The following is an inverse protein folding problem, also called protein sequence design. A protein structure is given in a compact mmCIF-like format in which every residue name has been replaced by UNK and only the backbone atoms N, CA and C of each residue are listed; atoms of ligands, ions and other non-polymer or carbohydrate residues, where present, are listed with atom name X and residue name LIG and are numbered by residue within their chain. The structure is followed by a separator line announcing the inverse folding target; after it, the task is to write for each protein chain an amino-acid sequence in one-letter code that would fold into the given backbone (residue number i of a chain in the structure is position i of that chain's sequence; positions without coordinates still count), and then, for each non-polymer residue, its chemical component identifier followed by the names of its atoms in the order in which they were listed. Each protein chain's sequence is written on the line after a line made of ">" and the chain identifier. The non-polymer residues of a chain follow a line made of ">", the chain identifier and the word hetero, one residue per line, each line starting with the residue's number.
data_IF_258998007880
#
_entry.id   IF_258998007880
#
_cell.length_a   1.000
_cell.length_b   1.000
_cell.length_c   1.000
_cell.angle_alpha   90.00
_cell.angle_beta   90.00
_cell.angle_gamma   90.00
#
_symmetry.space_group_name_H-M   'P 1'
#
loop_
_entity.id
_entity.type
_entity.pdbx_description
1 polymer ?
#
# COMPACT_ATOMS: atom_id res chain seq x y z
N UNK A 1 27.21 -42.56 -140.97
CA UNK A 1 27.66 -43.85 -139.63
C UNK A 1 26.30 -43.22 -139.13
N UNK A 2 25.17 -43.74 -138.04
CA UNK A 2 24.41 -43.63 -137.26
C UNK A 2 25.13 -43.69 -135.93
N UNK A 3 24.88 -42.10 -135.49
CA UNK A 3 26.02 -42.26 -133.76
C UNK A 3 24.24 -41.78 -133.00
N UNK A 4 24.76 -41.93 -131.43
CA UNK A 4 23.93 -41.16 -130.59
C UNK A 4 24.63 -40.20 -130.11
N UNK A 5 23.68 -38.72 -129.56
CA UNK A 5 24.00 -37.72 -129.04
C UNK A 5 23.98 -37.80 -127.77
N UNK A 6 24.46 -37.61 -126.71
CA UNK A 6 24.60 -37.49 -125.29
C UNK A 6 24.92 -35.74 -124.99
N UNK A 7 23.60 -35.34 -124.65
CA UNK A 7 23.33 -34.54 -123.56
C UNK A 7 24.16 -34.22 -122.08
N UNK A 8 25.01 -33.44 -121.30
CA UNK A 8 24.91 -32.87 -120.12
C UNK A 8 24.21 -31.88 -119.72
N UNK A 9 23.60 -31.72 -118.12
CA UNK A 9 22.63 -30.73 -118.02
C UNK A 9 23.36 -29.58 -118.15
N UNK A 10 25.30 -28.93 -118.29
CA UNK A 10 25.83 -27.67 -118.58
C UNK A 10 26.03 -27.26 -120.22
N UNK A 11 25.60 -28.55 -120.88
CA UNK A 11 25.74 -28.33 -122.08
C UNK A 11 24.84 -27.64 -123.17
N UNK A 12 23.88 -26.50 -122.71
CA UNK A 12 23.26 -25.60 -123.54
C UNK A 12 24.11 -24.42 -124.46
N UNK A 13 23.47 -24.95 -125.56
CA UNK A 13 24.12 -24.11 -126.44
C UNK A 13 25.57 -24.34 -127.19
N UNK A 14 26.14 -25.14 -128.17
CA UNK A 14 26.77 -24.59 -129.29
C UNK A 14 27.92 -25.23 -129.46
N UNK A 15 28.75 -25.78 -128.52
CA UNK A 15 30.12 -26.47 -128.81
C UNK A 15 30.07 -27.67 -128.40
N UNK A 16 31.05 -28.51 -128.89
CA UNK A 16 31.60 -30.03 -128.66
C UNK A 16 30.79 -30.85 -128.71
N UNK A 17 30.04 -31.11 -129.70
CA UNK A 17 29.38 -32.61 -129.90
C UNK A 17 30.22 -34.19 -129.93
N UNK A 18 30.81 -34.51 -128.70
CA UNK A 18 31.53 -35.55 -128.68
C UNK A 18 30.76 -36.93 -128.83
N UNK A 19 30.70 -36.96 -130.62
CA UNK A 19 29.11 -37.85 -131.35
C UNK A 19 29.88 -39.16 -130.58
N UNK A 20 28.62 -39.93 -129.95
CA UNK A 20 29.35 -41.56 -129.76
C UNK A 20 29.44 -42.34 -131.19
N UNK A 21 30.48 -42.87 -131.44
CA UNK A 21 30.32 -44.27 -132.36
C UNK A 21 30.32 -45.46 -132.21
N UNK A 22 30.28 -46.09 -132.87
CA UNK A 22 29.79 -47.32 -132.57
C UNK A 22 31.09 -48.09 -132.03
N UNK A 23 30.99 -48.53 -131.06
CA UNK A 23 32.02 -48.93 -129.99
C UNK A 23 32.83 -47.82 -129.24
N UNK A 24 32.18 -46.97 -129.16
CA UNK A 24 32.83 -45.99 -127.70
C UNK A 24 32.14 -46.08 -126.54
N UNK A 25 32.83 -45.53 -125.30
CA UNK A 25 32.03 -46.02 -124.25
C UNK A 25 31.42 -44.95 -123.48
N UNK A 26 30.34 -44.89 -122.88
CA UNK A 26 29.50 -44.09 -122.34
C UNK A 26 30.23 -43.70 -120.14
N UNK A 27 30.74 -43.27 -120.04
CA UNK A 27 31.23 -43.23 -118.35
C UNK A 27 30.15 -42.33 -117.77
N UNK A 28 29.32 -43.02 -117.06
CA UNK A 28 28.66 -41.90 -116.17
C UNK A 28 29.39 -41.91 -114.78
N UNK A 29 29.68 -41.38 -114.58
CA UNK A 29 30.81 -40.79 -113.29
C UNK A 29 29.81 -39.98 -112.35
N UNK A 30 29.08 -40.05 -111.50
CA UNK A 30 28.95 -39.35 -110.08
C UNK A 30 30.54 -38.03 -109.36
N UNK A 31 30.54 -37.03 -109.85
CA UNK A 31 31.83 -36.50 -109.79
C UNK A 31 32.41 -36.86 -108.28
N UNK A 32 33.30 -37.82 -108.11
CA UNK A 32 33.87 -37.65 -107.24
C UNK A 32 34.87 -36.22 -106.84
N UNK A 33 34.57 -36.18 -105.35
CA UNK A 33 34.45 -35.09 -104.63
C UNK A 33 36.32 -35.22 -104.08
N UNK A 34 37.11 -36.01 -104.74
CA UNK A 34 38.63 -36.35 -104.51
C UNK A 34 39.28 -37.44 -105.14
N UNK A 35 39.35 -37.07 -106.76
CA UNK A 35 40.26 -38.26 -107.12
C UNK A 35 40.72 -39.80 -107.75
N UNK A 36 40.05 -40.10 -106.94
CA UNK A 36 39.84 -41.72 -106.85
C UNK A 36 38.84 -42.65 -108.04
N UNK A 37 38.99 -44.12 -109.06
CA UNK A 37 37.96 -44.00 -109.66
C UNK A 37 38.22 -45.71 -109.41
N UNK A 38 37.67 -46.52 -108.61
CA UNK A 38 37.41 -47.86 -108.30
C UNK A 38 36.22 -47.96 -108.63
N UNK A 39 35.95 -49.41 -109.02
CA UNK A 39 35.40 -49.98 -109.91
C UNK A 39 33.53 -50.26 -109.64
N UNK A 40 33.74 -49.92 -108.45
CA UNK A 40 32.16 -49.43 -108.03
C UNK A 40 32.02 -47.89 -108.16
N UNK A 41 31.33 -47.44 -109.15
CA UNK A 41 31.02 -46.27 -109.38
C UNK A 41 30.08 -45.36 -108.28
N UNK A 42 30.61 -45.31 -106.74
CA UNK A 42 30.02 -44.79 -105.62
C UNK A 42 31.20 -43.24 -105.20
N UNK A 43 30.46 -42.16 -105.71
CA UNK A 43 31.03 -41.10 -104.64
C UNK A 43 30.61 -40.79 -103.34
N UNK A 44 31.11 -39.99 -103.05
CA UNK A 44 30.82 -39.65 -101.74
C UNK A 44 29.04 -39.47 -101.72
N UNK A 45 28.80 -39.12 -102.00
CA UNK A 45 26.30 -38.93 -102.15
C UNK A 45 25.86 -40.25 -102.80
N UNK A 46 26.68 -40.28 -104.18
CA UNK A 46 25.70 -41.15 -105.63
C UNK A 46 26.42 -42.56 -105.58
N UNK A 47 26.10 -43.78 -106.03
CA UNK A 47 26.44 -45.21 -106.10
C UNK A 47 25.20 -45.45 -107.24
N UNK A 48 26.22 -45.40 -108.86
CA UNK A 48 26.10 -45.51 -109.67
C UNK A 48 26.13 -47.15 -110.14
N UNK A 49 25.01 -48.21 -110.03
CA UNK A 49 25.02 -49.52 -110.44
C UNK A 49 24.30 -49.81 -111.86
N UNK A 50 24.95 -50.28 -112.97
CA UNK A 50 24.71 -51.31 -113.98
C UNK A 50 24.42 -52.46 -113.77
N UNK A 51 23.08 -52.53 -114.69
CA UNK A 51 22.57 -54.09 -115.05
C UNK A 51 22.21 -54.26 -116.59
N UNK A 52 22.04 -55.46 -116.73
CA UNK A 52 22.00 -55.67 -118.21
C UNK A 52 20.76 -56.85 -118.21
N UNK A 53 19.76 -56.81 -119.02
CA UNK A 53 18.65 -58.09 -118.99
C UNK A 53 18.90 -58.73 -120.07
N UNK A 54 18.31 -59.82 -119.97
CA UNK A 54 18.73 -60.98 -121.02
C UNK A 54 18.66 -60.70 -122.85
N UNK A 55 17.80 -59.78 -122.84
CA UNK A 55 17.69 -59.20 -124.43
C UNK A 55 18.45 -58.21 -124.56
N UNK A 56 19.72 -57.92 -123.56
CA UNK A 56 20.79 -56.86 -124.23
C UNK A 56 20.42 -55.62 -123.72
N UNK A 57 19.52 -55.07 -122.92
CA UNK A 57 18.92 -53.83 -122.39
C UNK A 57 19.87 -53.24 -121.19
N UNK A 58 20.71 -52.59 -121.12
CA UNK A 58 21.36 -52.37 -120.26
C UNK A 58 20.43 -50.95 -119.44
N UNK A 59 20.65 -51.13 -117.79
CA UNK A 59 20.06 -49.95 -117.29
C UNK A 59 20.71 -49.64 -116.25
N UNK A 60 21.15 -48.30 -115.86
CA UNK A 60 21.70 -47.43 -114.89
C UNK A 60 20.75 -46.82 -113.75
N UNK A 61 21.55 -47.45 -113.03
CA UNK A 61 19.97 -46.96 -111.47
C UNK A 61 21.31 -46.12 -110.57
N UNK A 62 20.84 -44.64 -110.77
CA UNK A 62 21.64 -43.81 -110.00
C UNK A 62 20.82 -43.94 -108.32
N UNK A 63 21.08 -44.20 -107.33
CA UNK A 63 20.85 -43.82 -106.09
C UNK A 63 21.61 -43.29 -105.05
N UNK A 64 21.21 -42.63 -103.95
CA UNK A 64 21.97 -42.09 -103.18
C UNK A 64 22.50 -42.74 -102.01
N UNK A 65 23.41 -42.53 -101.41
CA UNK A 65 23.84 -43.60 -100.32
C UNK A 65 23.29 -43.17 -99.13
N UNK A 66 23.46 -44.70 -98.37
CA UNK A 66 22.74 -44.32 -96.95
C UNK A 66 23.25 -43.43 -96.24
N UNK A 67 24.23 -42.81 -95.68
CA UNK A 67 24.81 -41.94 -95.46
C UNK A 67 25.68 -40.84 -96.11
N UNK A 68 24.62 -40.22 -97.07
CA UNK A 68 25.01 -39.08 -98.03
C UNK A 68 25.55 -37.77 -96.47
N UNK A 69 26.73 -37.22 -97.52
CA UNK A 69 27.61 -35.68 -96.38
C UNK A 69 27.04 -34.68 -97.45
N UNK A 70 26.47 -33.82 -96.46
CA UNK A 70 26.05 -32.28 -97.68
C UNK A 70 26.66 -31.43 -96.63
N UNK A 71 26.84 -30.48 -96.95
CA UNK A 71 27.53 -28.87 -96.39
C UNK A 71 26.00 -28.19 -95.75
N UNK A 72 25.25 -28.49 -96.68
CA UNK A 72 23.73 -27.63 -95.97
C UNK A 72 22.99 -28.76 -96.71
N UNK A 73 21.84 -28.62 -95.94
CA UNK A 73 20.45 -29.32 -96.18
C UNK A 73 19.41 -28.21 -96.11
N UNK A 74 18.62 -27.52 -97.14
CA UNK A 74 17.42 -26.86 -97.21
C UNK A 74 16.09 -27.52 -97.78
N UNK A 75 15.52 -27.59 -96.71
CA UNK A 75 14.02 -27.97 -96.66
C UNK A 75 12.79 -26.73 -96.38
N UNK A 76 12.61 -26.58 -97.72
CA UNK A 76 11.77 -25.87 -98.61
C UNK A 76 10.30 -26.42 -99.68
N UNK A 77 9.41 -25.54 -99.41
CA UNK A 77 8.98 -25.71 -100.54
C UNK A 77 8.36 -24.73 -102.02
N UNK A 78 9.30 -24.86 -102.20
CA UNK A 78 9.80 -23.62 -103.71
C UNK A 78 9.09 -22.26 -103.94
N UNK A 79 8.09 -22.17 -102.84
CA UNK A 79 7.91 -20.39 -103.27
C UNK A 79 7.51 -19.40 -102.14
N UNK A 80 8.37 -19.66 -101.40
CA UNK A 80 8.35 -18.60 -99.65
C UNK A 80 7.68 -19.05 -98.53
N UNK A 81 8.25 -20.33 -97.99
CA UNK A 81 7.46 -20.73 -96.73
C UNK A 81 8.49 -21.35 -95.82
N UNK A 82 8.46 -21.65 -94.42
CA UNK A 82 9.44 -21.75 -93.49
C UNK A 82 10.06 -22.34 -94.42
N UNK A 83 11.94 -22.18 -93.93
CA UNK A 83 13.12 -22.78 -94.51
C UNK A 83 13.94 -23.71 -93.56
N UNK A 84 13.90 -24.64 -93.10
CA UNK A 84 14.60 -25.55 -92.50
C UNK A 84 16.14 -25.64 -92.64
N UNK A 85 16.81 -24.88 -92.49
CA UNK A 85 18.73 -24.90 -93.07
C UNK A 85 18.95 -26.00 -91.86
N UNK A 86 19.66 -26.94 -92.23
CA UNK A 86 20.57 -28.13 -91.78
C UNK A 86 22.18 -27.58 -92.42
N UNK A 87 23.08 -27.50 -91.03
CA UNK A 87 24.39 -27.21 -91.56
C UNK A 87 25.59 -27.20 -90.45
N UNK A 88 26.60 -27.14 -90.58
CA UNK A 88 27.68 -27.36 -89.54
C UNK A 88 26.98 -26.25 -88.49
N UNK A 89 26.49 -25.25 -88.58
CA UNK A 89 26.22 -24.46 -87.35
C UNK A 89 24.96 -24.83 -86.68
N UNK A 90 24.04 -25.68 -87.41
CA UNK A 90 22.85 -26.13 -86.53
C UNK A 90 21.91 -26.29 -87.37
N UNK A 91 21.09 -26.76 -86.42
CA UNK A 91 19.39 -26.48 -87.20
C UNK A 91 18.66 -25.03 -87.15
N UNK A 92 18.31 -24.42 -88.34
CA UNK A 92 17.41 -22.93 -88.42
C UNK A 92 16.30 -23.15 -88.71
N UNK A 93 15.20 -23.33 -88.02
CA UNK A 93 13.73 -23.10 -88.85
C UNK A 93 13.56 -21.53 -88.76
N UNK A 94 13.29 -20.83 -90.22
CA UNK A 94 13.01 -19.60 -89.87
C UNK A 94 11.66 -19.72 -90.30
N UNK A 95 10.25 -19.05 -89.71
CA UNK A 95 9.38 -18.91 -89.92
C UNK A 95 8.72 -17.93 -91.37
N UNK A 96 7.40 -18.54 -91.86
CA UNK A 96 6.89 -17.33 -92.64
C UNK A 96 6.35 -15.71 -92.42
N UNK A 97 7.13 -14.64 -92.10
CA UNK A 97 6.60 -13.96 -92.08
C UNK A 97 5.94 -13.29 -92.73
N UNK A 98 4.93 -13.44 -92.79
CA UNK A 98 3.55 -13.32 -93.87
C UNK A 98 2.39 -13.74 -92.91
N UNK A 99 2.53 -14.92 -92.44
CA UNK A 99 1.51 -15.23 -91.22
C UNK A 99 1.87 -15.48 -89.83
N UNK A 100 2.95 -14.51 -89.56
CA UNK A 100 3.16 -14.24 -88.29
C UNK A 100 4.51 -13.56 -88.20
N UNK A 101 4.05 -11.86 -88.51
CA UNK A 101 5.03 -10.80 -88.49
C UNK A 101 5.96 -10.57 -87.73
N UNK A 102 6.35 -11.31 -86.53
CA UNK A 102 6.50 -11.53 -85.02
C UNK A 102 7.77 -12.75 -84.87
N UNK A 103 6.98 -13.38 -85.60
CA UNK A 103 7.50 -14.78 -85.27
C UNK A 103 9.28 -14.78 -85.74
N UNK A 104 10.26 -14.73 -84.56
CA UNK A 104 11.29 -14.82 -84.64
C UNK A 104 12.10 -16.29 -85.57
N UNK A 105 13.12 -16.67 -85.75
CA UNK A 105 13.81 -17.78 -86.29
C UNK A 105 14.14 -18.65 -84.82
N UNK A 106 13.93 -19.80 -85.12
CA UNK A 106 14.30 -21.08 -84.00
C UNK A 106 15.85 -21.09 -84.54
N UNK A 107 16.57 -21.29 -82.92
CA UNK A 107 17.74 -22.17 -83.84
C UNK A 107 18.54 -23.48 -83.05
N UNK A 108 18.61 -24.13 -83.13
CA UNK A 108 19.54 -25.05 -82.47
C UNK A 108 21.29 -25.28 -82.56
N UNK A 109 21.85 -24.19 -82.57
CA UNK A 109 23.68 -24.25 -82.37
C UNK A 109 24.05 -25.01 -81.36
N UNK A 110 26.08 -24.85 -81.63
CA UNK A 110 26.83 -24.97 -80.38
C UNK A 110 26.82 -24.08 -79.19
N UNK A 111 25.95 -22.91 -79.43
CA UNK A 111 25.24 -22.09 -78.41
C UNK A 111 24.37 -22.11 -77.53
N UNK A 112 23.50 -23.11 -77.89
CA UNK A 112 22.35 -23.60 -77.37
C UNK A 112 20.80 -23.48 -78.09
N UNK A 113 19.93 -23.50 -77.43
CA UNK A 113 18.29 -23.20 -77.94
C UNK A 113 18.26 -21.84 -78.36
N UNK A 114 18.17 -21.10 -79.16
CA UNK A 114 16.79 -20.12 -79.29
C UNK A 114 15.64 -20.31 -80.08
N UNK A 115 14.57 -19.92 -78.89
CA UNK A 115 13.38 -20.12 -79.36
C UNK A 115 12.57 -19.01 -80.06
N UNK A 116 13.28 -18.18 -79.84
CA UNK A 116 13.09 -16.80 -80.99
C UNK A 116 11.63 -15.78 -80.36
N UNK A 117 11.58 -16.20 -78.63
CA UNK A 117 10.76 -15.53 -77.98
C UNK A 117 9.25 -16.22 -78.39
N UNK A 118 9.28 -17.85 -78.63
CA UNK A 118 8.07 -18.63 -78.48
C UNK A 118 8.12 -19.00 -77.42
N UNK A 119 6.56 -19.26 -76.58
CA UNK A 119 6.27 -20.50 -75.73
C UNK A 119 7.27 -21.84 -76.22
N UNK A 120 7.72 -22.27 -75.51
CA UNK A 120 7.92 -24.08 -75.00
C UNK A 120 7.24 -24.76 -74.26
N UNK A 121 6.13 -25.28 -74.73
CA UNK A 121 5.19 -26.29 -74.22
C UNK A 121 5.55 -27.22 -74.47
N UNK A 122 4.25 -28.26 -72.91
CA UNK A 122 5.15 -29.70 -72.66
C UNK A 122 6.24 -29.69 -72.00
N UNK A 123 7.19 -28.66 -71.48
CA UNK A 123 8.54 -28.97 -70.39
C UNK A 123 7.56 -29.77 -69.18
N UNK A 124 7.75 -30.37 -68.94
CA UNK A 124 7.84 -31.51 -67.37
C UNK A 124 8.71 -30.02 -66.26
N UNK A 125 8.15 -30.60 -65.47
CA UNK A 125 8.57 -29.78 -64.20
C UNK A 125 10.10 -30.38 -64.25
N UNK A 126 11.00 -29.24 -64.17
CA UNK A 126 12.30 -29.44 -63.62
C UNK A 126 12.82 -30.43 -61.84
N UNK A 127 11.65 -30.28 -61.40
CA UNK A 127 11.98 -30.78 -59.57
C UNK A 127 10.69 -31.75 -59.71
N UNK A 128 11.47 -33.13 -59.20
CA UNK A 128 10.99 -34.15 -58.68
C UNK A 128 9.44 -33.87 -57.85
N UNK A 129 8.83 -34.35 -57.67
CA UNK A 129 7.48 -34.25 -57.03
C UNK A 129 8.08 -34.50 -55.41
N UNK A 130 7.44 -33.62 -54.33
CA UNK A 130 8.48 -33.25 -52.72
C UNK A 130 9.44 -33.26 -53.02
N UNK A 131 10.25 -32.61 -53.69
CA UNK A 131 11.30 -31.78 -53.85
C UNK A 131 10.93 -30.50 -53.82
N UNK A 132 11.94 -29.33 -53.64
CA UNK A 132 11.39 -27.67 -53.67
C UNK A 132 12.96 -27.20 -54.67
N UNK A 133 12.47 -25.96 -54.94
CA UNK A 133 13.73 -25.17 -55.94
C UNK A 133 15.11 -25.22 -55.45
N UNK A 134 14.80 -25.36 -53.71
CA UNK A 134 16.58 -25.53 -53.42
C UNK A 134 17.01 -27.02 -53.68
N UNK A 135 16.24 -27.85 -54.27
CA UNK A 135 17.28 -29.25 -54.62
C UNK A 135 17.08 -29.23 -55.89
N UNK A 136 17.13 -28.13 -56.93
CA UNK A 136 16.94 -28.15 -58.11
C UNK A 136 18.74 -27.71 -58.63
N UNK A 137 19.22 -28.56 -59.24
CA UNK A 137 20.35 -28.29 -60.09
C UNK A 137 20.73 -26.88 -60.80
N UNK A 138 21.57 -25.99 -60.44
CA UNK A 138 22.06 -24.79 -61.00
C UNK A 138 21.76 -24.59 -62.82
N UNK A 139 22.15 -25.44 -63.07
CA UNK A 139 21.93 -25.47 -64.61
C UNK A 139 20.60 -25.94 -65.09
N UNK A 140 19.71 -26.27 -64.43
CA UNK A 140 18.15 -26.44 -64.93
C UNK A 140 17.29 -25.18 -65.11
N UNK A 141 16.34 -25.19 -65.87
CA UNK A 141 15.33 -24.41 -66.15
C UNK A 141 14.06 -24.17 -65.44
N UNK A 142 14.17 -23.66 -64.64
CA UNK A 142 12.41 -23.62 -63.62
C UNK A 142 11.41 -23.07 -65.04
N UNK A 143 10.07 -24.32 -64.75
CA UNK A 143 8.92 -24.09 -65.32
C UNK A 143 7.73 -23.46 -64.59
N UNK A 144 7.16 -22.79 -64.80
CA UNK A 144 6.07 -22.07 -64.49
C UNK A 144 5.37 -23.00 -63.47
N UNK A 145 5.26 -24.16 -63.43
CA UNK A 145 4.94 -25.44 -62.39
C UNK A 145 5.74 -25.49 -61.43
N UNK A 146 7.03 -25.53 -61.49
CA UNK A 146 8.07 -25.62 -60.34
C UNK A 146 8.01 -24.28 -59.74
N UNK A 147 7.72 -22.74 -60.44
CA UNK A 147 7.91 -21.78 -59.25
C UNK A 147 6.12 -21.44 -58.54
N UNK A 148 5.56 -22.15 -59.41
CA UNK A 148 4.00 -22.21 -58.65
C UNK A 148 4.39 -23.29 -57.59
N UNK A 149 5.16 -24.53 -57.52
CA UNK A 149 5.17 -25.25 -56.27
C UNK A 149 6.09 -24.80 -55.31
N UNK A 150 7.35 -23.84 -55.76
CA UNK A 150 7.65 -23.25 -54.27
C UNK A 150 7.23 -21.98 -53.84
N UNK A 151 5.75 -21.17 -54.32
CA UNK A 151 5.48 -20.33 -54.42
C UNK A 151 4.10 -20.61 -52.99
N UNK A 152 3.71 -22.13 -53.23
CA UNK A 152 2.59 -22.52 -52.98
C UNK A 152 2.80 -22.66 -50.95
N UNK A 153 3.84 -23.02 -50.55
CA UNK A 153 4.26 -22.98 -49.04
C UNK A 153 3.81 -21.60 -48.69
N UNK A 154 4.77 -20.23 -49.57
CA UNK A 154 4.44 -18.91 -48.68
C UNK A 154 2.89 -18.57 -48.95
N UNK A 155 2.05 -19.41 -50.12
CA UNK A 155 0.87 -18.61 -49.89
C UNK A 155 0.10 -19.27 -48.83
N UNK A 156 0.45 -20.59 -48.59
CA UNK A 156 -0.60 -21.92 -47.87
C UNK A 156 0.10 -21.10 -45.86
N UNK A 157 1.26 -20.63 -45.60
CA UNK A 157 1.55 -20.26 -44.21
C UNK A 157 0.45 -19.45 -43.99
N UNK A 158 0.16 -19.70 -42.54
CA UNK A 158 -0.37 -18.39 -41.33
C UNK A 158 -0.08 -18.00 -40.56
N UNK A 159 -0.52 -17.14 -40.01
CA UNK A 159 0.32 -16.85 -38.90
C UNK A 159 -1.02 -16.47 -37.82
N UNK A 160 -0.84 -16.82 -36.44
CA UNK A 160 -1.46 -16.80 -35.26
C UNK A 160 -0.70 -16.46 -34.08
N UNK A 161 -1.85 -15.84 -33.75
CA UNK A 161 -1.16 -14.89 -32.22
C UNK A 161 -2.15 -15.80 -31.06
N UNK A 162 -1.13 -16.26 -30.19
CA UNK A 162 -1.64 -17.01 -28.68
C UNK A 162 -1.75 -15.94 -27.52
N UNK A 163 -2.37 -16.42 -27.14
CA UNK A 163 -2.12 -15.71 -25.35
C UNK A 163 -2.85 -16.49 -24.58
N UNK A 164 -2.76 -16.48 -23.37
CA UNK A 164 -2.78 -16.93 -21.66
C UNK A 164 -3.89 -17.88 -22.00
N UNK A 165 -4.59 -17.33 -23.02
CA UNK A 165 -5.97 -18.37 -22.69
C UNK A 165 -6.37 -18.22 -24.50
N UNK A 166 -6.35 -19.08 -25.26
CA UNK A 166 -7.21 -18.87 -26.63
C UNK A 166 -6.12 -18.66 -27.42
N UNK A 167 -6.68 -18.53 -28.71
CA UNK A 167 -5.57 -17.93 -29.84
C UNK A 167 -6.64 -17.23 -31.47
N UNK A 168 -6.12 -15.87 -32.07
CA UNK A 168 -6.54 -15.59 -33.38
C UNK A 168 -7.18 -16.63 -34.07
N UNK A 169 -7.74 -16.46 -34.99
CA UNK A 169 -7.84 -17.10 -36.04
C UNK A 169 -6.28 -16.65 -37.00
N UNK A 170 -6.22 -17.94 -37.88
CA UNK A 170 -4.98 -18.06 -38.37
C UNK A 170 -5.35 -17.14 -39.87
N UNK A 171 -3.85 -15.87 -39.75
CA UNK A 171 -4.41 -15.28 -40.84
C UNK A 171 -3.60 -15.85 -42.32
N UNK A 172 -3.56 -15.90 -43.50
CA UNK A 172 -2.50 -16.40 -44.08
C UNK A 172 -2.01 -15.01 -44.97
N UNK A 173 -0.68 -15.60 -45.22
CA UNK A 173 0.33 -14.21 -46.11
C UNK A 173 -0.38 -13.83 -47.72
N UNK A 174 -1.02 -14.26 -47.98
CA UNK A 174 -1.85 -14.09 -49.03
C UNK A 174 -2.91 -12.81 -49.18
N UNK A 175 -3.27 -13.16 -48.01
CA UNK A 175 -4.29 -11.94 -47.64
C UNK A 175 -4.88 -10.71 -48.44
N UNK A 176 -6.25 -10.72 -49.13
CA UNK A 176 -6.16 -9.43 -50.23
C UNK A 176 -6.70 -8.62 -49.31
N UNK A 177 -5.85 -7.54 -49.42
CA UNK A 177 -6.05 -6.29 -48.37
C UNK A 177 -5.00 -6.26 -47.40
N UNK A 178 -4.00 -7.20 -47.58
CA UNK A 178 -2.72 -7.15 -46.33
C UNK A 178 -3.59 -7.94 -44.98
N UNK A 179 -2.34 -8.36 -44.06
CA UNK A 179 -2.51 -9.07 -42.89
C UNK A 179 -2.80 -7.66 -41.68
N UNK A 180 -4.15 -7.44 -41.20
CA UNK A 180 -4.64 -6.55 -40.07
C UNK A 180 -4.58 -7.26 -38.49
N UNK A 181 -3.67 -7.25 -38.20
CA UNK A 181 -4.13 -7.51 -36.32
C UNK A 181 -4.26 -6.48 -35.14
N UNK A 182 -5.73 -6.54 -35.09
CA UNK A 182 -6.39 -5.57 -34.02
C UNK A 182 -5.96 -6.15 -32.52
N UNK A 183 -4.85 -5.54 -31.67
CA UNK A 183 -4.76 -5.57 -30.30
C UNK A 183 -5.78 -4.75 -29.49
N UNK A 184 -7.09 -4.89 -29.32
CA UNK A 184 -7.55 -4.56 -28.57
C UNK A 184 -7.15 -4.23 -26.88
N UNK A 185 -7.67 -3.22 -26.03
CA UNK A 185 -7.52 -2.71 -25.35
C UNK A 185 -9.08 -2.79 -24.21
N UNK A 186 -8.84 -2.96 -23.22
CA UNK A 186 -10.38 -3.17 -22.43
C UNK A 186 -10.68 -1.75 -21.31
N UNK A 187 -10.93 -1.76 -20.45
CA UNK A 187 -11.36 -0.96 -19.13
C UNK A 187 -9.93 -1.00 -18.50
N UNK A 188 -8.57 -2.00 -18.51
CA UNK A 188 -7.90 -1.29 -17.95
C UNK A 188 -6.62 -1.31 -18.40
N UNK A 189 -6.35 -1.78 -19.69
CA UNK A 189 -5.62 -1.18 -20.90
C UNK A 189 -5.96 -0.49 -21.93
N UNK A 190 -5.03 0.52 -22.33
CA UNK A 190 -5.49 1.15 -23.47
C UNK A 190 -4.31 0.51 -24.86
N UNK A 191 -4.50 0.87 -26.07
CA UNK A 191 -4.07 0.39 -27.32
C UNK A 191 -3.74 1.60 -28.12
N UNK A 192 -2.63 1.91 -28.65
CA UNK A 192 -2.51 2.29 -30.11
C UNK A 192 -1.90 2.30 -30.77
N UNK A 193 -1.45 2.48 -31.85
CA UNK A 193 -0.81 1.96 -33.36
C UNK A 193 0.11 3.75 -33.85
N UNK A 194 0.63 3.51 -34.41
CA UNK A 194 1.77 4.72 -34.50
C UNK A 194 2.29 4.11 -35.81
N UNK A 195 2.89 4.79 -36.90
CA UNK A 195 4.08 4.26 -37.42
C UNK A 195 4.07 2.54 -37.77
N UNK A 196 5.53 2.58 -37.13
CA UNK A 196 5.88 0.72 -37.05
C UNK A 196 5.69 0.16 -35.50
N UNK A 197 5.29 1.62 -35.00
CA UNK A 197 5.13 1.25 -33.15
C UNK A 197 3.40 0.75 -33.16
N UNK A 198 3.30 -0.53 -32.10
CA UNK A 198 1.68 -0.45 -31.21
C UNK A 198 2.35 -0.36 -29.89
N UNK A 199 1.80 0.80 -28.93
CA UNK A 199 1.93 1.35 -27.30
C UNK A 199 0.86 0.30 -26.52
N UNK A 200 1.03 -0.36 -25.86
CA UNK A 200 0.31 -0.67 -25.03
C UNK A 200 0.76 -0.51 -23.79
N UNK A 201 -0.49 0.34 -22.69
CA UNK A 201 -0.68 1.18 -21.86
C UNK A 201 -1.85 0.99 -20.21
N UNK A 202 -1.37 0.66 -19.20
CA UNK A 202 -2.37 0.88 -18.60
C UNK A 202 -3.66 2.39 -18.66
N UNK A 203 -4.95 2.26 -18.61
CA UNK A 203 -5.62 3.53 -18.37
C UNK A 203 -5.33 4.26 -17.45
N UNK A 204 -6.13 5.57 -17.83
CA UNK A 204 -6.02 6.24 -16.59
C UNK A 204 -6.38 6.26 -15.14
N UNK A 205 -7.51 5.54 -15.80
CA UNK A 205 -8.33 4.85 -14.15
C UNK A 205 -7.46 3.85 -13.45
N UNK A 206 -6.88 2.95 -14.19
CA UNK A 206 -5.97 1.67 -13.23
C UNK A 206 -4.96 2.51 -13.08
N UNK A 207 -4.17 3.43 -13.53
CA UNK A 207 -3.01 3.76 -13.10
C UNK A 207 -3.45 4.87 -12.44
N UNK A 208 -4.05 5.52 -11.87
CA UNK A 208 -4.70 6.69 -11.03
C UNK A 208 -5.04 5.45 -9.83
N UNK A 209 -5.79 4.10 -9.60
CA UNK A 209 -6.01 3.45 -8.42
C UNK A 209 -4.78 3.09 -8.15
N UNK A 210 -3.85 2.63 -8.99
CA UNK A 210 -2.64 2.30 -8.09
C UNK A 210 -1.20 3.50 -7.67
N UNK A 211 -1.44 4.55 -8.46
CA UNK A 211 -1.19 5.70 -7.82
C UNK A 211 -1.61 6.38 -6.59
N UNK A 212 -2.52 6.10 -6.35
CA UNK A 212 -2.94 6.30 -5.35
C UNK A 212 -3.51 5.46 -4.11
N UNK A 213 -3.10 4.10 -4.40
CA UNK A 213 -3.05 2.61 -3.45
C UNK A 213 -2.13 3.61 -2.33
N UNK A 214 -2.35 3.52 -1.01
CA UNK A 214 -1.29 3.69 -0.35
C UNK A 214 -0.31 2.67 -0.04
N UNK A 215 0.74 3.46 0.09
CA UNK A 215 2.22 3.36 -0.11
C UNK A 215 2.65 2.88 1.36
N UNK A 216 4.12 2.27 1.60
CA UNK A 216 4.54 1.73 3.16
C UNK A 216 4.39 3.53 3.67
N UNK A 217 4.70 4.38 3.20
CA UNK A 217 4.90 5.95 3.46
C UNK A 217 3.53 6.46 3.72
N UNK A 218 2.39 6.19 3.10
CA UNK A 218 1.35 7.03 3.42
C UNK A 218 0.95 7.86 2.81
N UNK A 219 2.39 8.67 1.94
CA UNK A 219 1.70 10.07 1.46
C UNK A 219 0.68 10.46 0.09
N UNK A 220 0.56 9.11 -0.03
CA UNK A 220 -0.91 9.52 -1.38
C UNK A 220 -2.20 9.32 -0.08
N UNK A 221 -2.40 9.44 0.57
CA UNK A 221 -3.85 9.44 1.58
C UNK A 221 -4.38 11.09 1.51
N UNK A 222 -5.37 11.24 0.82
CA UNK A 222 -6.54 12.36 0.56
C UNK A 222 -6.72 13.11 1.71
N UNK A 223 -6.75 14.51 1.71
CA UNK A 223 -7.29 15.16 3.23
C UNK A 223 -8.57 15.06 3.81
N UNK A 224 -9.76 14.06 2.90
CA UNK A 224 -10.45 13.14 3.90
C UNK A 224 -9.82 12.14 4.30
N UNK A 225 -9.15 11.08 4.24
CA UNK A 225 -8.04 10.31 4.38
C UNK A 225 -7.51 10.64 5.74
N UNK A 226 -6.86 11.65 5.54
CA UNK A 226 -6.17 12.38 6.88
C UNK A 226 -7.26 12.93 7.74
N UNK A 227 -8.76 13.37 7.82
CA UNK A 227 -9.64 13.47 8.39
C UNK A 227 -9.98 12.01 8.96
N UNK A 228 -9.95 11.25 8.87
CA UNK A 228 -9.99 9.91 9.05
C UNK A 228 -9.46 9.67 10.32
N UNK A 229 -8.04 9.53 9.50
CA UNK A 229 -7.18 9.15 10.68
C UNK A 229 -7.10 10.37 12.17
N UNK A 230 -7.50 11.67 11.49
CA UNK A 230 -6.98 12.79 12.63
C UNK A 230 -8.07 12.26 13.63
N UNK A 231 -9.33 11.85 13.18
CA UNK A 231 -10.88 11.74 14.07
C UNK A 231 -10.58 10.60 14.73
N UNK A 232 -9.74 9.43 14.69
CA UNK A 232 -9.41 8.29 15.24
C UNK A 232 -8.28 8.85 16.52
N UNK A 233 -7.60 10.01 16.27
CA UNK A 233 -7.03 10.44 17.39
C UNK A 233 -7.54 11.20 18.54
N UNK A 234 -6.97 11.11 19.51
CA UNK A 234 -7.52 11.86 20.50
C UNK A 234 -7.08 13.03 20.95
N UNK A 235 -7.96 14.40 21.14
CA UNK A 235 -6.71 15.83 21.28
C UNK A 235 -6.62 15.40 23.13
N UNK A 236 -5.91 15.66 24.14
CA UNK A 236 -6.17 15.55 25.49
C UNK A 236 -5.12 17.17 25.46
N UNK A 237 -5.92 18.06 26.30
CA UNK A 237 -5.54 19.12 26.76
C UNK A 237 -5.27 19.48 28.02
N UNK A 238 -3.90 20.09 28.46
CA UNK A 238 -3.78 20.21 29.66
C UNK A 238 -4.50 20.93 30.32
N UNK A 239 -5.32 21.11 30.99
CA UNK A 239 -6.04 21.80 32.22
C UNK A 239 -5.58 22.43 33.07
N UNK A 240 -6.03 23.40 34.32
CA UNK A 240 -5.30 23.69 35.40
C UNK A 240 -5.54 22.94 36.30
N UNK A 241 -4.20 22.74 37.22
CA UNK A 241 -4.24 21.86 38.14
C UNK A 241 -3.70 20.22 37.64
N UNK A 242 -3.59 20.26 36.63
CA UNK A 242 -3.55 19.01 35.78
C UNK A 242 -2.56 18.94 35.12
N UNK A 243 -1.61 17.46 35.29
CA UNK A 243 -0.53 17.64 34.75
C UNK A 243 -1.01 16.29 33.43
N UNK A 244 -0.56 16.44 32.12
CA UNK A 244 -0.44 15.41 31.15
C UNK A 244 0.83 15.62 30.60
N UNK A 245 0.85 14.47 31.20
CA UNK A 245 2.51 13.53 30.32
C UNK A 245 2.26 12.62 29.67
N UNK A 246 3.12 13.01 28.35
CA UNK A 246 2.95 12.03 26.98
C UNK A 246 4.22 10.84 26.85
N UNK A 247 3.84 10.49 26.01
CA UNK A 247 5.04 8.68 25.67
C UNK A 247 4.80 8.44 24.50
N UNK A 248 5.76 8.36 23.42
CA UNK A 248 5.80 8.11 22.52
C UNK A 248 6.31 6.23 22.06
N UNK A 249 5.73 5.37 22.02
CA UNK A 249 6.11 4.37 21.50
C UNK A 249 7.14 4.54 19.77
N UNK A 250 7.95 4.63 20.14
CA UNK A 250 8.82 4.46 18.40
C UNK A 250 8.88 3.62 17.55
N UNK A 251 8.62 2.05 18.01
CA UNK A 251 8.31 1.26 17.13
C UNK A 251 6.58 1.20 16.07
N UNK A 252 5.72 1.69 17.41
CA UNK A 252 3.97 1.30 16.59
C UNK A 252 3.55 2.81 16.46
N UNK A 253 4.13 4.44 16.83
CA UNK A 253 3.66 5.36 16.97
C UNK A 253 2.41 5.42 18.07
N UNK A 254 2.61 4.61 18.68
CA UNK A 254 1.28 4.59 19.81
C UNK A 254 1.66 6.23 20.90
N UNK A 255 0.49 6.64 21.33
CA UNK A 255 0.83 7.53 22.47
C UNK A 255 0.35 7.23 23.58
N UNK A 256 0.84 7.54 25.06
CA UNK A 256 0.03 7.33 26.08
C UNK A 256 0.09 8.34 26.64
N UNK A 257 -0.70 8.83 27.33
CA UNK A 257 -1.04 9.79 28.52
C UNK A 257 -1.31 9.50 29.56
N UNK A 258 -0.13 9.81 30.77
CA UNK A 258 -0.50 9.71 31.83
C UNK A 258 -1.05 11.19 32.25
N UNK A 259 -2.32 10.92 33.28
CA UNK A 259 -3.14 12.19 33.42
C UNK A 259 -2.99 12.24 35.25
N UNK A 260 -2.31 13.31 35.72
CA UNK A 260 -2.03 13.44 37.19
C UNK A 260 -2.33 15.36 37.60
N UNK A 261 -3.03 14.82 38.94
CA UNK A 261 -3.29 16.02 39.75
C UNK A 261 -2.34 16.80 40.10
N UNK A 262 -1.69 18.02 40.14
CA UNK A 262 -0.67 19.28 40.38
C UNK A 262 -0.32 19.04 41.92
N UNK A 263 0.96 18.87 41.97
CA UNK A 263 1.27 18.74 43.44
C UNK A 263 0.61 19.94 44.54
N UNK A 264 1.15 21.17 43.72
CA UNK A 264 0.39 22.35 44.19
C UNK A 264 -0.37 22.77 43.72
N UNK A 265 -1.80 22.81 43.82
CA UNK A 265 -2.96 23.60 43.21
C UNK A 265 -2.97 25.34 43.62
N UNK A 266 -3.80 25.62 42.25
CA UNK A 266 -3.37 27.10 42.06
C UNK A 266 -5.01 27.74 41.52
N UNK A 267 -4.95 28.87 41.72
CA UNK A 267 -6.18 29.52 41.03
C UNK A 267 -7.52 28.78 41.81
N UNK A 268 -7.59 28.13 43.30
CA UNK A 268 -8.97 27.84 43.62
C UNK A 268 -8.72 28.25 44.98
N UNK A 269 -10.50 28.67 45.06
CA UNK A 269 -10.57 29.20 46.53
C UNK A 269 -10.63 28.10 47.91
N UNK A 270 -10.26 26.65 47.45
CA UNK A 270 -10.32 25.47 48.18
C UNK A 270 -11.14 24.66 48.00
N UNK A 271 -10.80 23.69 48.78
CA UNK A 271 -11.47 22.04 48.81
C UNK A 271 -12.82 22.23 49.12
N UNK A 272 -14.06 21.90 48.58
CA UNK A 272 -15.17 21.62 48.99
C UNK A 272 -15.76 20.47 48.53
N UNK A 273 -16.34 19.73 49.58
CA UNK A 273 -17.16 18.38 49.51
C UNK A 273 -18.63 18.89 49.58
N UNK A 274 -19.30 18.58 48.58
CA UNK A 274 -20.62 18.78 48.53
C UNK A 274 -21.39 18.18 50.04
N UNK A 275 -22.41 18.76 50.43
CA UNK A 275 -22.61 18.06 51.66
C UNK A 275 -22.03 17.82 52.94
N UNK A 276 -20.77 18.46 52.60
CA UNK A 276 -19.54 17.60 53.84
C UNK A 276 -18.90 18.91 54.15
N UNK A 277 -17.00 18.77 54.90
CA UNK A 277 -16.43 19.36 55.24
C UNK A 277 -15.84 20.50 53.85
N UNK A 278 -15.53 21.43 54.04
CA UNK A 278 -14.96 22.14 53.35
C UNK A 278 -13.65 23.11 54.20
N UNK A 279 -12.28 22.98 52.90
CA UNK A 279 -11.69 24.08 53.52
C UNK A 279 -10.94 25.18 52.47
N UNK A 280 -11.58 26.62 53.11
CA UNK A 280 -11.36 27.46 52.08
C UNK A 280 -10.89 28.83 52.65
N UNK A 281 -10.23 29.83 51.94
CA UNK A 281 -9.37 30.75 51.93
C UNK A 281 -10.68 31.11 53.61
N UNK A 282 -11.53 31.06 54.01
CA UNK A 282 -11.96 31.95 55.13
C UNK A 282 -11.83 30.73 56.29
N UNK A 283 -11.49 29.56 55.87
CA UNK A 283 -10.93 28.71 57.22
C UNK A 283 -11.39 26.91 56.79
N UNK A 284 -11.55 26.59 57.72
CA UNK A 284 -12.40 25.25 57.72
C UNK A 284 -13.28 24.98 58.56
N UNK A 285 -14.23 24.44 57.66
CA UNK A 285 -16.10 24.19 58.31
C UNK A 285 -16.42 22.62 58.13
N UNK A 286 -16.39 21.70 59.17
CA UNK A 286 -16.66 20.63 59.40
C UNK A 286 -17.96 20.12 59.12
N UNK A 287 -18.86 20.76 58.56
CA UNK A 287 -20.25 20.39 57.90
C UNK A 287 -21.23 19.89 58.88
N UNK A 288 -20.97 20.55 60.33
CA UNK A 288 -21.67 19.83 61.59
C UNK A 288 -21.15 18.17 61.84
N UNK A 289 -20.01 18.00 61.58
CA UNK A 289 -19.42 16.88 61.43
C UNK A 289 -18.66 16.58 63.02
N UNK A 290 -18.19 15.83 63.65
CA UNK A 290 -17.07 15.57 64.37
C UNK A 290 -15.88 15.67 64.37
N UNK A 291 -14.92 16.24 64.46
CA UNK A 291 -13.37 16.46 64.24
C UNK A 291 -12.60 15.36 65.02
N UNK A 292 -12.42 14.23 64.48
CA UNK A 292 -11.83 12.93 65.27
C UNK A 292 -10.07 13.16 65.04
N UNK A 293 -9.33 12.32 66.17
CA UNK A 293 -7.87 12.13 66.39
C UNK A 293 -7.18 13.59 66.11
N UNK A 294 -7.91 14.39 67.00
CA UNK A 294 -7.35 15.49 67.57
C UNK A 294 -5.99 15.35 68.71
N UNK A 295 -4.98 15.67 68.50
CA UNK A 295 -4.06 15.56 69.63
C UNK A 295 -3.60 16.73 70.52
N UNK A 296 -4.02 16.32 71.85
CA UNK A 296 -3.84 17.62 72.48
C UNK A 296 -2.98 18.45 72.51
N UNK A 297 -3.96 20.09 72.26
CA UNK A 297 -3.14 21.22 72.03
C UNK A 297 -2.56 21.72 72.87
N UNK A 298 -1.75 22.84 72.73
CA UNK A 298 -0.88 23.74 73.79
C UNK A 298 -1.93 24.40 74.31
N UNK A 299 -1.86 24.28 75.94
CA UNK A 299 -2.84 25.49 76.76
C UNK A 299 -1.36 26.18 77.13
N UNK A 300 -1.47 27.36 76.08
CA UNK A 300 -0.75 28.37 76.32
C UNK A 300 -1.24 30.30 75.81
N UNK A 301 -0.75 31.12 76.82
CA UNK A 301 -1.49 32.30 75.68
C UNK A 301 -1.54 32.20 74.38
N UNK A 302 -0.70 32.32 73.85
CA UNK A 302 -0.17 32.49 72.61
C UNK A 302 -0.45 31.22 71.39
N UNK A 303 -0.87 30.14 72.12
CA UNK A 303 -1.51 28.82 71.66
C UNK A 303 -2.60 29.00 70.00
N UNK A 304 -2.30 28.55 69.25
CA UNK A 304 -3.18 28.68 68.27
C UNK A 304 -4.14 26.67 67.17
N UNK A 305 -3.52 26.05 68.75
CA UNK A 305 -3.88 24.87 68.55
C UNK A 305 -5.22 24.44 68.77
N UNK A 306 -6.18 23.55 68.42
CA UNK A 306 -7.23 23.37 68.67
C UNK A 306 -6.92 22.19 69.98
N UNK A 307 -7.58 22.40 70.79
CA UNK A 307 -8.00 21.70 72.48
C UNK A 307 -9.12 20.84 72.05
N UNK A 308 -8.71 19.31 72.65
CA UNK A 308 -9.57 18.12 72.44
C UNK A 308 -10.77 18.04 73.66
N UNK A 309 -11.23 16.85 73.37
CA UNK A 309 -12.39 16.59 74.78
C UNK A 309 -11.33 15.89 75.94
N UNK A 310 -9.96 15.63 75.63
CA UNK A 310 -9.70 15.23 76.67
C UNK A 310 -8.73 16.28 77.81
N UNK A 311 -8.73 17.44 77.20
CA UNK A 311 -8.55 18.74 77.93
C UNK A 311 -9.38 19.19 78.82
N UNK A 312 -10.23 19.34 77.97
CA UNK A 312 -11.59 19.86 79.00
C UNK A 312 -11.91 19.38 79.71
N UNK A 313 -12.28 18.03 79.55
CA UNK A 313 -12.65 16.96 80.90
C UNK A 313 -11.27 16.90 81.56
N UNK A 314 -9.92 17.32 81.81
CA UNK A 314 -9.49 17.42 82.85
C UNK A 314 -9.18 18.77 83.20
N UNK A 315 -9.62 19.92 82.78
CA UNK A 315 -10.18 20.90 83.56
C UNK A 315 -10.99 20.98 83.91
N UNK A 316 -12.29 20.12 83.65
CA UNK A 316 -13.47 19.72 84.31
C UNK A 316 -12.98 19.28 85.48
N UNK A 317 -12.82 18.12 85.32
CA UNK A 317 -12.40 17.47 86.96
C UNK A 317 -11.17 17.95 87.64
N UNK A 318 -10.71 18.94 87.89
CA UNK A 318 -9.83 20.18 88.13
C UNK A 318 -10.45 21.20 89.09
N UNK A 319 -11.49 21.46 88.41
CA UNK A 319 -12.84 22.37 89.01
C UNK A 319 -13.97 21.52 89.84
N UNK A 320 -13.96 20.31 89.89
CA UNK A 320 -14.87 19.35 90.41
C UNK A 320 -15.85 18.90 89.29
N UNK A 321 -16.41 19.15 88.65
CA UNK A 321 -17.16 19.36 87.02
C UNK A 321 -17.32 17.22 87.00
N UNK A 322 -18.24 16.83 86.86
CA UNK A 322 -18.45 15.79 85.99
C UNK A 322 -19.04 16.49 84.76
N UNK A 323 -18.78 15.48 83.32
CA UNK A 323 -19.91 15.78 82.47
C UNK A 323 -20.98 14.97 82.35
N UNK A 324 -21.64 15.55 81.56
CA UNK A 324 -22.96 15.32 81.37
C UNK A 324 -23.44 13.49 80.85
N UNK A 325 -24.38 13.60 80.37
CA UNK A 325 -25.09 12.09 79.79
C UNK A 325 -24.65 11.85 78.55
N UNK A 326 -24.11 12.85 77.60
CA UNK A 326 -24.21 13.18 76.40
C UNK A 326 -22.67 13.56 76.50
N UNK A 327 -21.96 13.77 77.03
CA UNK A 327 -20.52 14.26 76.76
C UNK A 327 -20.00 15.41 76.34
N UNK A 328 -21.08 16.04 76.06
CA UNK A 328 -21.00 17.23 75.29
C UNK A 328 -20.95 18.23 76.29
N UNK A 329 -21.00 18.45 77.50
CA UNK A 329 -20.83 19.54 78.23
C UNK A 329 -20.52 18.78 79.87
N UNK A 330 -20.81 19.34 80.65
CA UNK A 330 -20.74 19.26 82.26
C UNK A 330 -22.40 19.39 82.95
N UNK A 331 -22.67 18.62 84.00
CA UNK A 331 -23.63 18.63 84.86
C UNK A 331 -22.96 19.82 85.58
N UNK A 332 -24.62 20.21 85.97
CA UNK A 332 -24.76 21.58 86.41
C UNK A 332 -24.38 20.94 88.44
N UNK A 333 -23.39 22.15 88.97
CA UNK A 333 -22.67 21.61 89.84
C UNK A 333 -23.73 21.86 91.06
N UNK A 334 -23.78 21.28 92.03
CA UNK A 334 -24.76 20.96 93.58
C UNK A 334 -24.22 21.53 94.40
N UNK A 335 -24.58 22.39 95.21
CA UNK A 335 -24.15 23.26 96.78
C UNK A 335 -25.00 22.79 97.51
N UNK A 336 -24.83 22.43 98.71
CA UNK A 336 -25.62 22.86 100.32
C UNK A 336 -25.83 24.15 100.57
N UNK A 337 -26.76 24.58 100.03
CA UNK A 337 -27.40 26.27 100.42
C UNK A 337 -27.19 26.33 101.88
N UNK A 338 -26.73 27.97 102.30
CA UNK A 338 -26.40 28.24 103.58
C UNK A 338 -28.25 28.51 104.23
N UNK A 339 -27.92 28.12 105.58
CA UNK A 339 -29.41 28.81 106.33
C UNK A 339 -28.78 30.27 106.44
N UNK A 340 -29.99 31.25 106.54
CA UNK A 340 -30.33 32.52 106.62
C UNK A 340 -30.35 33.07 108.26
N UNK A 341 -29.92 33.96 108.72
CA UNK A 341 -30.23 34.25 110.54
C UNK A 341 -31.52 33.92 110.72
N UNK A 342 -32.33 34.14 109.99
CA UNK A 342 -33.78 33.83 110.02
C UNK A 342 -34.68 31.99 110.60
N UNK A 343 -33.09 31.48 110.20
CA UNK A 343 -33.67 30.11 110.57
C UNK A 343 -34.03 29.66 108.61
N UNK A 344 -34.25 30.02 107.95
CA UNK A 344 -34.45 29.81 106.52
C UNK A 344 -33.27 29.54 105.54
N UNK A 345 -33.53 28.12 104.71
CA UNK A 345 -32.78 27.55 104.29
C UNK A 345 -32.61 28.40 103.06
N UNK A 346 -31.57 28.87 102.54
CA UNK A 346 -31.24 29.76 101.42
C UNK A 346 -31.24 28.87 99.73
N UNK A 347 -31.12 29.16 98.75
CA UNK A 347 -31.65 28.87 97.80
C UNK A 347 -30.61 28.02 97.20
N UNK A 348 -30.01 26.88 97.17
CA UNK A 348 -29.18 26.17 96.39
C UNK A 348 -28.00 27.09 95.15
N UNK A 349 -26.82 27.53 95.62
CA UNK A 349 -26.55 27.56 94.27
C UNK A 349 -26.16 26.72 93.13
N UNK A 350 -26.19 27.28 91.75
CA UNK A 350 -25.81 26.66 90.55
C UNK A 350 -24.62 26.59 89.45
N UNK A 351 -23.95 27.80 90.42
CA UNK A 351 -22.81 27.73 90.04
C UNK A 351 -21.54 28.26 90.99
N UNK A 352 -19.82 28.02 90.94
CA UNK A 352 -18.68 28.28 92.11
C UNK A 352 -19.30 29.89 92.24
N UNK A 353 -19.26 30.85 91.11
CA UNK A 353 -19.15 32.32 91.88
C UNK A 353 -20.19 32.42 92.80
N UNK A 354 -21.50 32.10 92.70
CA UNK A 354 -22.43 32.21 93.75
C UNK A 354 -22.15 31.12 94.81
N UNK A 355 -21.57 29.95 94.78
CA UNK A 355 -21.50 28.95 96.38
C UNK A 355 -20.24 29.93 96.81
N UNK A 356 -19.07 29.99 96.37
CA UNK A 356 -18.19 30.78 97.17
C UNK A 356 -18.78 32.36 97.69
N UNK A 357 -19.31 32.93 96.82
CA UNK A 357 -20.36 34.46 97.22
C UNK A 357 -20.58 34.50 98.20
N UNK A 358 -21.81 33.45 98.65
CA UNK A 358 -23.06 33.03 99.49
C UNK A 358 -22.06 32.16 101.09
N UNK A 359 -21.21 32.15 100.68
CA UNK A 359 -20.52 31.57 101.84
C UNK A 359 -19.60 32.78 102.15
N UNK A 360 -18.95 33.52 101.56
CA UNK A 360 -17.99 34.70 101.64
C UNK A 360 -18.78 35.44 102.61
N UNK A 361 -19.86 35.94 102.35
CA UNK A 361 -21.14 36.75 102.62
C UNK A 361 -21.67 36.01 103.71
N UNK A 362 -21.61 34.98 103.59
CA UNK A 362 -22.48 34.36 105.52
C UNK A 362 -21.36 34.58 106.48
N UNK A 363 -20.01 33.95 105.93
CA UNK A 363 -19.07 34.75 106.85
C UNK A 363 -18.80 35.87 107.49
N UNK A 364 -19.44 36.87 106.40
CA UNK A 364 -18.92 38.63 106.71
C UNK A 364 -20.30 38.97 107.47
N UNK A 365 -20.95 38.02 107.50
CA UNK A 365 -22.50 37.98 108.17
C UNK A 365 -22.20 38.04 109.83
N UNK A 366 -20.72 37.58 110.08
CA UNK A 366 -20.26 37.03 111.65
C UNK A 366 -21.78 36.53 112.47
N UNK A 367 -21.29 36.48 113.98
CA UNK A 367 -22.23 36.64 114.77
C UNK A 367 -22.26 37.35 115.48
N UNK A 368 -23.80 37.97 116.54
CA UNK A 368 -24.10 39.00 117.52
C UNK A 368 -24.05 37.60 119.25
N UNK A 369 -23.31 38.78 119.28
CA UNK A 369 -22.99 38.71 121.22
C UNK A 369 -23.95 39.80 121.80
N UNK A 370 -24.96 39.77 122.25
CA UNK A 370 -25.76 40.57 123.15
C UNK A 370 -25.28 40.41 124.24
N UNK A 371 -25.76 41.81 125.36
CA UNK A 371 -25.24 41.95 126.75
C UNK A 371 -27.09 41.88 127.20
N UNK A 372 -27.10 42.34 128.82
CA UNK A 372 -28.35 42.45 129.81
C UNK A 372 -28.98 43.46 129.44
N UNK A 373 -28.61 44.88 128.81
CA UNK A 373 -29.30 46.09 128.04
C UNK A 373 -29.05 45.88 126.61
N UNK A 374 -30.01 45.81 125.84
CA UNK A 374 -30.32 46.17 124.39
C UNK A 374 -30.68 47.51 124.21
N UNK A 375 -29.51 48.07 123.77
CA UNK A 375 -29.87 49.54 123.41
C UNK A 375 -30.44 48.98 121.65
N UNK A 376 -31.49 49.75 121.90
CA UNK A 376 -32.07 49.65 120.07
C UNK A 376 -31.38 49.92 119.02
N UNK A 377 -30.54 49.59 117.81
CA UNK A 377 -29.69 50.16 116.71
C UNK A 377 -28.35 49.91 116.75
N UNK A 378 -27.87 49.81 117.41
CA UNK A 378 -26.53 49.79 117.77
C UNK A 378 -25.84 48.24 117.08
N UNK A 379 -25.05 48.55 116.49
CA UNK A 379 -24.21 47.05 115.83
C UNK A 379 -22.81 46.68 116.31
N UNK A 380 -23.02 47.00 117.91
CA UNK A 380 -22.29 46.81 118.76
C UNK A 380 -21.08 45.74 119.15
N UNK A 381 -21.86 44.32 118.99
CA UNK A 381 -21.49 42.78 119.33
C UNK A 381 -21.49 42.06 117.98
N UNK A 382 -20.96 42.64 116.86
CA UNK A 382 -20.84 42.01 115.88
C UNK A 382 -19.78 41.07 115.73
N UNK A 383 -19.28 39.86 115.66
CA UNK A 383 -17.94 39.16 116.09
C UNK A 383 -17.50 38.59 114.16
N UNK A 384 -16.79 38.61 113.85
CA UNK A 384 -16.40 38.32 112.65
C UNK A 384 -15.22 36.81 112.96
N UNK A 385 -15.25 35.63 112.01
CA UNK A 385 -14.79 34.77 112.00
C UNK A 385 -13.05 34.91 112.89
N UNK A 386 -12.48 34.53 113.48
CA UNK A 386 -11.43 34.97 114.21
C UNK A 386 -11.18 35.93 114.91
N UNK A 387 -12.10 36.96 115.03
CA UNK A 387 -12.12 37.58 116.34
C UNK A 387 -12.01 36.83 117.61
N UNK A 388 -11.34 37.42 118.58
CA UNK A 388 -10.89 37.18 119.96
C UNK A 388 -12.59 38.07 120.64
N UNK A 389 -13.39 37.40 121.79
CA UNK A 389 -13.84 37.90 122.68
C UNK A 389 -12.91 38.02 123.92
N UNK A 390 -12.97 39.42 124.39
CA UNK A 390 -12.87 39.42 125.52
C UNK A 390 -13.28 39.71 126.47
N UNK A 391 -13.96 38.71 127.98
CA UNK A 391 -14.49 39.31 128.83
C UNK A 391 -13.80 39.69 129.92
N UNK A 392 -13.96 41.00 130.54
CA UNK A 392 -13.41 41.31 131.55
C UNK A 392 -14.11 42.11 132.63
N UNK A 393 -14.19 42.28 133.81
CA UNK A 393 -14.52 42.93 134.98
C UNK A 393 -14.57 44.28 134.94
N UNK A 394 -15.02 45.19 134.93
CA UNK A 394 -15.42 46.90 134.70
C UNK A 394 -14.83 47.40 135.92
N UNK A 395 -14.21 48.14 135.78
CA UNK A 395 -13.42 49.14 136.82
C UNK A 395 -14.47 50.23 137.31
N UNK A 396 -14.60 49.99 138.45
CA UNK A 396 -15.73 51.45 138.76
C UNK A 396 -15.69 52.52 139.81
N UNK A 397 -16.19 53.60 139.59
CA UNK A 397 -16.11 54.88 139.75
C UNK A 397 -15.67 55.42 141.58
N UNK A 398 -14.70 55.94 141.73
CA UNK A 398 -14.40 56.33 142.89
C UNK A 398 -15.14 55.93 144.02
N UNK A 399 -14.44 55.25 145.25
CA UNK A 399 -14.76 55.38 146.60
C UNK A 399 -14.32 53.39 147.37
N UNK A 400 -14.35 52.93 147.04
CA UNK A 400 -13.58 51.22 147.40
C UNK A 400 -12.90 50.37 147.08
N UNK A 401 -11.49 49.65 147.25
CA UNK A 401 -11.04 49.27 146.39
C UNK A 401 -11.61 47.24 146.36
N UNK A 402 -11.97 47.51 145.23
CA UNK A 402 -12.26 46.28 144.51
C UNK A 402 -11.27 45.79 143.70
N UNK A 403 -10.54 44.84 144.25
CA UNK A 403 -9.58 44.11 143.83
C UNK A 403 -10.61 42.98 142.44
N UNK A 404 -9.50 42.76 141.96
CA UNK A 404 -9.90 41.64 140.42
C UNK A 404 -10.91 40.22 140.96
N UNK A 405 -11.02 40.46 142.19
CA UNK A 405 -11.20 39.12 142.94
C UNK A 405 -12.97 38.76 143.12
N UNK A 406 -13.99 39.27 142.63
CA UNK A 406 -15.05 38.56 142.95
C UNK A 406 -15.71 38.29 141.74
N UNK A 407 -15.01 37.89 140.25
CA UNK A 407 -15.25 37.19 139.15
C UNK A 407 -14.07 36.79 138.73
N UNK A 408 -14.34 35.30 138.71
CA UNK A 408 -13.56 34.45 138.42
C UNK A 408 -14.31 33.93 137.16
N UNK A 409 -13.58 34.34 135.96
CA UNK A 409 -13.62 33.79 134.77
C UNK A 409 -12.76 33.13 134.05
N UNK A 410 -13.93 32.04 134.14
CA UNK A 410 -12.81 30.33 133.89
C UNK A 410 -13.79 30.06 132.73
N UNK A 411 -12.53 30.16 131.60
CA UNK A 411 -12.42 29.80 130.23
C UNK A 411 -12.33 28.26 130.19
N UNK A 412 -13.55 27.60 130.03
CA UNK A 412 -13.35 25.82 129.45
C UNK A 412 -13.73 25.79 128.61
N UNK A 413 -12.61 24.31 127.47
CA UNK A 413 -13.15 24.11 126.37
C UNK A 413 -13.72 22.67 126.52
N UNK A 414 -14.42 22.26 125.71
CA UNK A 414 -15.11 20.86 125.69
C UNK A 414 -14.50 20.40 124.66
N UNK A 415 -14.42 19.29 124.24
CA UNK A 415 -14.02 17.99 123.13
C UNK A 415 -14.30 18.38 121.86
N UNK A 416 -15.53 19.43 121.56
CA UNK A 416 -15.94 19.31 120.09
C UNK A 416 -15.88 20.94 119.81
N UNK A 417 -14.50 21.91 121.08
CA UNK A 417 -14.13 23.00 120.56
C UNK A 417 -15.09 24.18 120.78
N UNK A 418 -16.11 23.94 121.37
CA UNK A 418 -17.01 25.05 122.14
C UNK A 418 -16.53 25.63 123.77
N UNK A 419 -16.21 27.02 123.78
CA UNK A 419 -15.90 27.33 124.63
C UNK A 419 -17.01 27.85 125.50
N UNK A 420 -17.04 27.57 126.93
CA UNK A 420 -17.64 27.53 128.17
C UNK A 420 -16.67 29.20 128.79
N UNK A 421 -17.29 30.19 129.02
CA UNK A 421 -17.07 31.16 129.73
C UNK A 421 -17.92 31.32 131.03
N UNK A 422 -17.40 30.84 132.15
CA UNK A 422 -18.15 30.56 133.17
C UNK A 422 -17.66 31.91 134.03
N UNK A 423 -18.54 32.78 134.28
CA UNK A 423 -18.51 33.96 135.31
C UNK A 423 -18.67 33.79 136.51
#
# INVERSE_FOLDING_TARGET
>A
MLGLNVYGNENQSGTTTNGQYLGSSINIIANPANGDIQKDYSTQNLTTVYSQNPQGVGTITVKMKQKPQFQQITLGNGTNKPNTVINQQGVTITPDTKTNPQAQPVFITSGGLDNGGNQIKNVANGIPKGKTLTDAPSSNGATIGDLKHALSPLQNNTITLTGNTGATTAEKLDQKGGLNFKIAGDEDITTSASGNDVTIQLNKDTKAKIDNAADKNLSNITPAGKKVITSLGTIVAQGDNVTVKETEDKTTGQHTYTVSVDKDLKGLDGVHIISGPSMTKSGIDAGNKVITNVAPGKITPDSKDAVNGSQIDSLGKTLGLSPDKNGTGFETPKFTPITQPDGKVGIAPTDYKNAIGNVTNALNKGFIINGNTLGQGTKDGQQYLGSTLNIIGQKAISGVTYSADNLTTVYTKDAHGNGTVLI
#
